data_IF_620630374651
#
_entry.id   IF_620630374651
#
_cell.length_a   1.000
_cell.length_b   1.000
_cell.length_c   1.000
_cell.angle_alpha   90.00
_cell.angle_beta   90.00
_cell.angle_gamma   90.00
#
_symmetry.space_group_name_H-M   'P 1'
#
loop_
_entity.id
_entity.type
_entity.pdbx_description
1 polymer ?
#
# COMPACT_ATOMS: atom_id res chain seq x y z
N UNK A 1 -2.45 -1.51 22.73
CA UNK A 1 -1.32 -0.59 21.99
C UNK A 1 0.18 -1.46 22.15
N UNK A 2 0.84 -1.39 20.55
CA UNK A 2 1.51 -2.00 20.50
C UNK A 2 2.90 -1.47 21.12
N UNK A 3 3.71 -1.65 22.41
CA UNK A 3 5.15 -1.36 23.22
C UNK A 3 5.61 -0.13 21.99
N UNK A 4 6.09 1.03 22.72
CA UNK A 4 7.10 1.88 22.12
C UNK A 4 8.37 1.52 21.61
N UNK A 5 8.99 0.13 22.18
CA UNK A 5 10.20 -0.17 22.06
C UNK A 5 9.97 -1.24 21.42
N UNK A 6 9.12 -2.40 21.06
CA UNK A 6 8.75 -3.49 20.28
C UNK A 6 8.24 -2.73 18.50
N UNK A 7 7.73 -1.33 18.54
CA UNK A 7 7.77 -1.02 17.33
C UNK A 7 9.33 -0.35 17.14
N UNK A 8 10.35 -0.29 17.64
CA UNK A 8 11.45 0.45 17.24
C UNK A 8 12.62 -0.62 16.90
N UNK A 9 12.33 -1.70 17.87
CA UNK A 9 12.84 -2.69 17.33
C UNK A 9 12.16 -3.77 15.67
N UNK A 10 10.63 -3.39 15.77
CA UNK A 10 10.63 -3.36 14.38
C UNK A 10 10.98 -2.85 13.53
N UNK A 11 11.17 -1.19 13.24
CA UNK A 11 11.46 -0.59 12.61
C UNK A 11 13.03 -0.86 12.32
N UNK A 12 13.81 -0.80 13.11
CA UNK A 12 15.40 -1.03 13.16
C UNK A 12 15.67 -2.44 11.94
N UNK A 13 14.56 -3.61 12.73
CA UNK A 13 14.79 -4.86 12.18
C UNK A 13 14.94 -4.94 10.67
N UNK A 14 13.55 -3.69 10.12
CA UNK A 14 13.38 -3.45 8.55
C UNK A 14 13.86 -2.22 8.22
N UNK A 15 14.35 -1.89 8.48
CA UNK A 15 14.77 0.14 7.94
C UNK A 15 15.27 0.02 6.71
N UNK A 16 16.02 -1.48 6.17
CA UNK A 16 15.95 -1.85 4.97
C UNK A 16 15.05 -2.30 4.00
N UNK A 17 13.94 -2.32 4.11
CA UNK A 17 12.73 -2.89 3.40
C UNK A 17 11.79 -1.40 3.39
N UNK A 18 11.98 -0.75 4.67
CA UNK A 18 11.46 0.80 4.83
C UNK A 18 12.19 1.72 3.70
N UNK A 19 13.71 1.40 3.08
CA UNK A 19 14.42 2.46 2.40
C UNK A 19 13.70 1.90 0.85
N UNK A 20 13.60 0.69 0.36
CA UNK A 20 12.95 0.13 -0.64
C UNK A 20 11.26 0.45 -0.63
N UNK A 21 10.49 0.93 0.08
CA UNK A 21 9.15 0.91 0.46
C UNK A 21 9.06 2.53 0.38
N UNK A 22 9.87 3.32 1.01
CA UNK A 22 10.71 4.41 1.05
C UNK A 22 10.92 5.32 -0.40
N UNK A 23 10.96 4.25 -0.89
CA UNK A 23 11.30 4.99 -2.45
C UNK A 23 10.38 5.29 -3.48
N UNK A 24 9.35 4.13 -3.35
CA UNK A 24 7.87 4.07 -4.06
C UNK A 24 7.09 5.29 -2.93
N UNK A 25 7.17 5.18 -1.79
CA UNK A 25 6.75 6.72 -0.67
C UNK A 25 7.06 8.09 -0.82
N UNK A 26 7.89 8.25 -1.91
CA UNK A 26 8.09 9.86 -1.87
C UNK A 26 6.50 10.10 -2.20
N UNK A 27 6.70 11.58 -1.60
CA UNK A 27 5.47 12.47 -1.11
C UNK A 27 3.77 12.28 -1.50
N UNK A 28 3.75 11.57 -2.99
CA UNK A 28 2.91 11.01 -3.93
C UNK A 28 1.96 10.21 -2.57
N UNK A 29 2.44 8.73 -2.05
CA UNK A 29 1.81 8.18 -1.46
C UNK A 29 1.16 8.98 -0.31
N UNK A 30 1.93 9.48 0.24
CA UNK A 30 1.24 10.54 1.30
C UNK A 30 0.33 11.64 1.22
N UNK A 31 0.08 12.14 0.07
CA UNK A 31 -1.11 12.66 -1.04
C UNK A 31 -2.18 11.59 -1.26
N UNK A 32 -1.54 10.51 -2.07
CA UNK A 32 -2.94 9.85 -2.02
C UNK A 32 -3.52 9.00 -1.05
N UNK A 33 -2.83 9.06 0.22
CA UNK A 33 -3.06 8.20 1.45
C UNK A 33 -4.25 10.15 1.88
N UNK A 34 -4.03 10.75 2.08
CA UNK A 34 -4.78 11.92 2.57
C UNK A 34 -5.92 11.95 1.15
N UNK A 35 -5.85 12.29 -0.14
CA UNK A 35 -7.08 12.16 -1.06
C UNK A 35 -8.43 11.06 -0.98
N UNK A 36 -7.37 10.30 -0.22
CA UNK A 36 -8.29 8.73 -0.46
C UNK A 36 -8.97 8.47 1.10
N UNK A 37 -8.79 9.22 2.26
CA UNK A 37 -9.15 9.60 3.34
C UNK A 37 -10.13 10.82 2.98
N UNK A 38 -10.22 11.52 2.50
CA UNK A 38 -10.71 12.53 2.01
C UNK A 38 -12.33 12.04 1.00
N UNK A 39 -11.70 11.24 0.18
CA UNK A 39 -12.71 11.10 -0.93
C UNK A 39 -13.83 9.64 -0.63
N UNK A 40 -12.94 8.64 0.50
CA UNK A 40 -14.20 7.78 1.05
C UNK A 40 -14.94 8.22 2.31
N UNK A 41 -14.08 9.19 3.37
CA UNK A 41 -14.58 9.59 4.23
C UNK A 41 -14.02 8.90 5.39
N UNK A 42 -12.69 8.73 5.48
CA UNK A 42 -11.90 8.22 6.35
C UNK A 42 -11.15 9.00 7.31
N UNK A 43 -10.85 8.17 8.72
CA UNK A 43 -10.44 8.92 9.70
C UNK A 43 -8.98 9.19 9.83
N UNK A 44 -8.64 9.36 8.45
CA UNK A 44 -7.14 9.95 8.12
C UNK A 44 -6.20 8.47 7.48
N UNK A 45 -4.92 8.95 7.42
CA UNK A 45 -3.79 7.90 6.68
C UNK A 45 -4.10 6.70 6.68
N UNK A 46 -4.02 6.48 8.51
CA UNK A 46 -4.16 5.54 9.01
C UNK A 46 -5.12 4.18 8.10
N UNK A 47 -6.23 5.17 8.54
CA UNK A 47 -7.74 4.69 8.11
C UNK A 47 -7.42 3.88 5.94
N UNK A 48 -7.05 5.29 6.09
CA UNK A 48 -6.77 4.73 4.14
C UNK A 48 -5.92 3.44 3.93
N UNK A 49 -4.54 3.80 5.00
CA UNK A 49 -4.14 2.21 4.96
C UNK A 49 -5.01 1.00 5.11
N UNK A 50 -5.24 1.29 6.09
CA UNK A 50 -6.10 -0.44 6.43
C UNK A 50 -7.45 -0.45 5.25
N UNK A 51 -8.03 0.46 4.78
CA UNK A 51 -8.90 0.95 3.00
C UNK A 51 -8.36 -0.11 2.15
N UNK A 52 -6.96 0.36 2.16
CA UNK A 52 -6.54 0.16 0.48
C UNK A 52 -5.75 -1.49 0.43
N UNK A 53 -5.27 -2.18 2.33
CA UNK A 53 -5.22 -3.86 1.87
C UNK A 53 -6.68 -4.04 1.98
N UNK A 54 -7.71 -4.03 2.46
CA UNK A 54 -9.21 -4.11 2.26
C UNK A 54 -9.79 -4.51 1.12
N UNK A 55 -9.31 -3.34 0.32
CA UNK A 55 -9.91 -2.87 -1.28
C UNK A 55 -9.22 -4.06 -2.07
N UNK A 56 -7.71 -4.22 -1.68
CA UNK A 56 -6.68 -4.90 -2.71
C UNK A 56 -7.23 -6.74 -2.14
N UNK A 57 -8.02 -6.86 -0.87
CA UNK A 57 -8.00 -8.14 -0.68
C UNK A 57 -9.66 -8.69 -1.39
N UNK A 58 -10.36 -7.42 -1.56
CA UNK A 58 -11.82 -7.85 -2.08
C UNK A 58 -11.62 -7.87 -3.52
N UNK A 59 -10.70 -6.97 -4.70
CA UNK A 59 -10.35 -7.28 -5.65
C UNK A 59 -9.96 -8.72 -6.18
N UNK A 60 -9.08 -9.28 -5.41
CA UNK A 60 -8.69 -10.48 -5.19
C UNK A 60 -9.63 -12.01 -5.01
N UNK A 61 -10.43 -11.59 -4.22
CA UNK A 61 -11.54 -12.71 -4.32
C UNK A 61 -12.37 -12.63 -5.27
N UNK A 62 -12.74 -11.26 -5.79
CA UNK A 62 -13.77 -10.79 -6.96
C UNK A 62 -12.90 -11.70 -8.16
N UNK A 63 -11.58 -11.24 -8.72
CA UNK A 63 -10.71 -11.64 -8.88
C UNK A 63 -10.82 -13.56 -9.82
N UNK A 64 -11.51 -13.87 -8.63
CA UNK A 64 -11.59 -15.76 -8.55
C UNK A 64 -12.81 -16.03 -9.83
N UNK A 65 -14.18 -14.94 -9.84
CA UNK A 65 -15.52 -15.29 -10.10
C UNK A 65 -15.62 -13.84 -11.65
N UNK A 66 -14.29 -13.14 -11.39
CA UNK A 66 -14.54 -12.08 -12.54
C UNK A 66 -13.18 -11.79 -13.06
N UNK A 67 -13.27 -12.06 -14.86
CA UNK A 67 -11.67 -11.66 -15.79
C UNK A 67 -11.79 -10.57 -15.67
N UNK A 68 -12.44 -9.25 -15.38
CA UNK A 68 -12.06 -8.15 -15.68
C UNK A 68 -11.71 -7.99 -14.20
N UNK A 69 -11.75 -8.12 -13.24
CA UNK A 69 -11.34 -8.43 -12.12
C UNK A 69 -9.72 -8.54 -11.57
N UNK A 70 -10.11 -9.96 -11.92
CA UNK A 70 -8.48 -10.49 -12.55
C UNK A 70 -7.61 -9.81 -13.03
N UNK A 71 -7.93 -9.53 -14.37
CA UNK A 71 -7.21 -8.56 -15.48
C UNK A 71 -6.82 -6.68 -15.25
N UNK A 72 -7.27 -6.32 -14.58
CA UNK A 72 -7.08 -5.47 -13.31
C UNK A 72 -6.14 -5.33 -12.38
N UNK A 73 -6.49 -6.67 -11.64
CA UNK A 73 -5.75 -6.91 -10.32
C UNK A 73 -4.06 -7.32 -11.03
N UNK A 74 -3.80 -7.80 -12.50
CA UNK A 74 -2.76 -8.24 -13.09
C UNK A 74 -2.00 -6.54 -13.62
N UNK A 75 -2.75 -6.07 -14.19
CA UNK A 75 -2.38 -4.90 -14.61
C UNK A 75 -2.18 -3.70 -13.58
N UNK A 76 -2.51 -3.94 -12.07
CA UNK A 76 -2.03 -2.79 -11.47
C UNK A 76 -0.73 -3.65 -10.46
N UNK A 77 -0.36 -4.76 -10.33
CA UNK A 77 0.78 -5.37 -9.56
C UNK A 77 1.89 -5.61 -11.16
N UNK A 78 1.57 -5.56 -12.48
CA UNK A 78 2.61 -5.18 -12.99
C UNK A 78 3.41 -4.15 -13.18
N UNK A 79 2.11 -3.11 -13.11
CA UNK A 79 2.45 -1.37 -12.91
C UNK A 79 3.23 -1.48 -11.76
N UNK A 80 3.11 -1.68 -10.48
CA UNK A 80 3.75 -1.71 -9.30
C UNK A 80 4.77 -2.23 -8.99
N UNK A 81 5.48 -3.62 -9.94
CA UNK A 81 6.61 -4.02 -9.79
C UNK A 81 7.21 -3.24 -10.72
N UNK A 82 6.77 -2.60 -11.56
CA UNK A 82 7.73 -1.79 -13.27
C UNK A 82 8.15 -0.76 -12.11
N UNK A 83 7.33 0.10 -11.67
CA UNK A 83 7.49 1.52 -10.77
C UNK A 83 8.76 1.01 -9.74
N UNK A 84 8.05 -0.06 -8.68
CA UNK A 84 9.84 -0.41 -7.66
C UNK A 84 10.34 -0.55 -8.40
N UNK A 85 11.08 -1.61 -9.54
CA UNK A 85 11.94 -1.32 -10.50
C UNK A 85 12.71 -0.22 -10.77
N UNK A 86 11.93 0.50 -11.30
CA UNK A 86 12.36 1.86 -12.05
C UNK A 86 13.11 3.06 -10.56
N UNK A 87 12.82 2.41 -9.18
CA UNK A 87 12.89 3.02 -8.35
C UNK A 87 13.78 2.42 -6.96
N UNK A 88 14.05 1.52 -7.56
CA UNK A 88 15.25 0.78 -6.92
C UNK A 88 16.36 1.62 -6.85
N UNK A 89 16.63 1.95 -5.47
CA UNK A 89 18.37 2.41 -5.65
C UNK A 89 19.75 1.93 -6.21
#
# INVERSE_FOLDING_TARGET
MADPAAQQKWRDKHRFTKTQLNVMARKHVHGYLEDFAGTFSLRGKAEAVAFCAFATKMLMQHGEHNPEAKRLMTLIADAFHRDRDLFQP
#
